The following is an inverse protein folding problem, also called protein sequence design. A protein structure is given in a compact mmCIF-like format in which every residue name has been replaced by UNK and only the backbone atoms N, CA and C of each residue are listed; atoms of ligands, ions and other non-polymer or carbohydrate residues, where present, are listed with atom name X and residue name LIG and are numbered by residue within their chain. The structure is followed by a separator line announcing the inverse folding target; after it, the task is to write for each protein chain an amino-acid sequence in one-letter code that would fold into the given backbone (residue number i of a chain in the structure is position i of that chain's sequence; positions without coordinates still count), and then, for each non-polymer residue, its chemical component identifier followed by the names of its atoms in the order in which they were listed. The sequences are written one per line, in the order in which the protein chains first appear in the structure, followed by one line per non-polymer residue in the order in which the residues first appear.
data_IF_456629365701
#
_entry.id   IF_456629365701
#
_cell.length_a   1.000
_cell.length_b   1.000
_cell.length_c   1.000
_cell.angle_alpha   90.00
_cell.angle_beta   90.00
_cell.angle_gamma   90.00
#
_symmetry.space_group_name_H-M   'P 1'
#
loop_
_entity.id
_entity.type
_entity.pdbx_description
1 polymer ?
#
# COMPACT_ATOMS: atom_id res chain seq x y z
N UNK A 1 -36.67 -1.74 50.63
CA UNK A 1 -35.85 -0.71 50.72
C UNK A 1 -34.42 -1.33 49.82
N UNK A 2 -33.96 -0.46 48.86
CA UNK A 2 -34.43 1.20 48.85
C UNK A 2 -35.29 1.65 47.02
N UNK A 3 -35.46 2.47 46.58
CA UNK A 3 -35.88 3.35 45.70
C UNK A 3 -34.91 3.86 44.94
N UNK A 4 -34.70 4.17 44.24
CA UNK A 4 -34.13 5.35 43.16
C UNK A 4 -35.18 5.66 41.80
N UNK A 5 -36.06 5.85 41.66
CA UNK A 5 -36.38 7.12 41.10
C UNK A 5 -35.56 7.76 39.61
N UNK A 6 -35.98 8.02 38.66
CA UNK A 6 -36.10 8.58 37.31
C UNK A 6 -35.48 9.53 37.59
N UNK A 7 -34.79 10.41 36.49
CA UNK A 7 -35.48 10.53 35.17
C UNK A 7 -35.62 9.75 33.69
N UNK A 8 -36.84 10.00 33.02
CA UNK A 8 -36.69 9.89 31.51
C UNK A 8 -36.41 11.21 30.88
N UNK A 9 -35.12 10.95 29.33
CA UNK A 9 -35.46 11.72 28.19
C UNK A 9 -36.47 11.82 27.59
N UNK A 10 -37.54 12.44 27.09
CA UNK A 10 -38.87 12.42 26.27
C UNK A 10 -38.12 13.03 24.97
N UNK A 11 -38.73 12.30 23.73
CA UNK A 11 -38.48 12.64 22.33
C UNK A 11 -38.97 14.59 22.43
N UNK A 12 -38.66 15.06 21.00
CA UNK A 12 -38.07 15.87 20.31
C UNK A 12 -38.67 15.47 19.18
N UNK A 13 -39.48 15.56 18.79
CA UNK A 13 -40.33 15.66 17.40
C UNK A 13 -39.96 17.24 16.60
N UNK A 14 -39.35 16.92 15.11
CA UNK A 14 -38.74 17.78 14.20
C UNK A 14 -40.07 19.06 14.20
N UNK A 15 -39.46 20.08 13.43
CA UNK A 15 -40.63 20.27 11.53
C UNK A 15 -39.45 21.08 11.17
N UNK A 16 -39.24 20.27 10.09
CA UNK A 16 -39.20 20.85 8.30
C UNK A 16 -38.04 21.68 7.77
N UNK A 17 -37.76 21.56 6.61
CA UNK A 17 -37.00 22.36 5.46
C UNK A 17 -35.97 21.62 4.45
N UNK A 18 -36.50 20.87 3.88
CA UNK A 18 -36.09 20.95 2.19
C UNK A 18 -34.47 21.21 1.72
N UNK A 19 -33.78 20.76 1.23
CA UNK A 19 -33.14 20.40 -0.14
C UNK A 19 -32.29 19.60 0.04
N UNK A 20 -31.82 18.20 -1.17
CA UNK A 20 -32.05 17.78 -2.37
C UNK A 20 -31.11 18.05 -3.55
N UNK A 21 -30.37 16.92 -2.54
CA UNK A 21 -29.10 16.73 -4.20
C UNK A 21 -29.19 15.21 -3.95
N UNK A 22 -30.05 15.01 -4.98
CA UNK A 22 -30.30 13.52 -5.39
C UNK A 22 -28.13 13.24 -6.11
N UNK A 23 -27.96 12.16 -5.08
CA UNK A 23 -27.03 11.54 -6.14
C UNK A 23 -26.94 10.46 -7.33
N UNK A 24 -26.85 10.28 -8.46
CA UNK A 24 -26.61 9.28 -9.19
C UNK A 24 -26.12 8.20 -8.65
N UNK A 25 -26.57 7.17 -8.48
CA UNK A 25 -26.30 6.05 -8.68
C UNK A 25 -25.06 5.33 -9.64
N UNK A 26 -24.31 5.23 -10.06
CA UNK A 26 -23.37 4.30 -10.56
C UNK A 26 -22.97 2.73 -10.30
N UNK A 27 -24.25 1.96 -10.49
CA UNK A 27 -23.44 0.54 -10.83
C UNK A 27 -24.62 0.08 -12.03
N UNK A 28 -23.24 -0.49 -12.95
CA UNK A 28 -23.34 -1.36 -13.66
C UNK A 28 -22.27 -1.49 -14.68
N UNK A 29 -21.89 -2.91 -14.38
CA UNK A 29 -20.84 -3.42 -15.03
C UNK A 29 -20.80 -4.03 -16.16
N UNK A 30 -20.21 -4.83 -16.66
CA UNK A 30 -19.82 -6.11 -17.63
C UNK A 30 -19.34 -5.79 -19.11
N UNK A 31 -18.37 -6.40 -19.25
CA UNK A 31 -17.60 -6.32 -21.26
C UNK A 31 -18.08 -7.31 -21.68
N UNK A 32 -17.93 -8.12 -22.66
CA UNK A 32 -16.22 -7.47 -23.69
C UNK A 32 -16.88 -8.04 -25.05
N UNK A 33 -15.84 -7.78 -25.87
CA UNK A 33 -15.18 -8.77 -27.24
C UNK A 33 -15.94 -7.50 -28.18
N UNK A 34 -15.26 -7.98 -29.57
CA UNK A 34 -14.20 -8.95 -30.31
C UNK A 34 -13.50 -8.27 -31.40
N UNK A 35 -12.74 -8.16 -32.08
CA UNK A 35 -12.56 -8.84 -33.42
C UNK A 35 -10.87 -9.21 -33.73
N UNK A 36 -11.36 -10.24 -35.04
CA UNK A 36 -10.67 -11.15 -35.29
C UNK A 36 -9.36 -11.11 -36.99
N UNK A 37 -8.27 -11.18 -36.83
CA UNK A 37 -7.95 -11.50 -38.50
C UNK A 37 -6.26 -11.12 -38.38
N UNK A 38 -5.83 -11.30 -39.02
CA UNK A 38 -4.65 -12.86 -39.52
C UNK A 38 -4.29 -13.05 -40.70
N UNK A 39 -2.91 -12.99 -41.00
CA UNK A 39 -1.89 -13.50 -42.17
C UNK A 39 -1.56 -12.29 -42.78
N UNK A 40 -0.68 -11.93 -43.42
CA UNK A 40 0.79 -13.10 -43.33
C UNK A 40 1.78 -12.32 -44.17
N UNK A 41 3.35 -12.98 -43.37
CA UNK A 41 4.39 -12.61 -44.46
C UNK A 41 4.50 -11.87 -45.40
N UNK A 42 5.90 -11.32 -45.72
CA UNK A 42 7.10 -11.62 -46.30
C UNK A 42 7.72 -10.23 -46.33
N UNK A 43 9.47 -10.45 -46.20
CA UNK A 43 10.89 -10.00 -46.22
C UNK A 43 10.68 -9.23 -47.46
N UNK A 44 11.12 -7.83 -47.47
CA UNK A 44 11.56 -7.02 -48.86
C UNK A 44 12.88 -6.28 -47.99
N UNK A 45 14.12 -6.49 -48.00
CA UNK A 45 15.41 -5.60 -47.75
C UNK A 45 15.38 -4.49 -49.04
N UNK A 46 16.01 -3.44 -49.26
CA UNK A 46 16.54 -2.61 -50.07
C UNK A 46 15.33 -0.99 -50.59
N UNK A 47 15.86 -0.17 -50.21
CA UNK A 47 17.07 0.67 -50.54
C UNK A 47 16.95 1.74 -49.95
N UNK A 48 18.28 2.59 -49.48
CA UNK A 48 17.92 4.33 -49.06
C UNK A 48 18.55 5.00 -50.14
N UNK A 49 17.23 5.82 -51.10
CA UNK A 49 18.22 6.79 -52.11
C UNK A 49 18.95 7.63 -51.04
N UNK A 50 20.20 7.90 -51.87
CA UNK A 50 20.53 9.35 -51.40
C UNK A 50 19.78 10.19 -51.04
N UNK A 51 20.45 11.20 -50.18
CA UNK A 51 20.25 12.67 -49.92
C UNK A 51 20.55 13.52 -50.36
N UNK A 52 20.72 14.28 -51.55
CA UNK A 52 21.27 15.04 -52.48
C UNK A 52 20.89 16.29 -51.77
N UNK A 53 21.78 17.44 -51.79
CA UNK A 53 21.69 18.46 -50.83
C UNK A 53 21.71 19.80 -52.01
N UNK A 54 20.71 20.35 -52.08
CA UNK A 54 20.41 21.19 -52.76
C UNK A 54 20.12 22.33 -52.16
N UNK A 55 20.36 23.77 -52.53
CA UNK A 55 20.24 25.00 -51.44
C UNK A 55 18.68 25.91 -51.67
N UNK A 56 18.72 25.97 -50.77
CA UNK A 56 18.07 27.47 -50.40
C UNK A 56 16.90 27.99 -51.15
N UNK A 57 15.23 27.86 -50.62
CA UNK A 57 14.33 28.90 -50.92
C UNK A 57 14.13 29.62 -49.66
N UNK A 58 14.25 30.49 -48.95
CA UNK A 58 13.83 30.94 -47.91
C UNK A 58 12.32 31.36 -48.61
N UNK A 59 11.59 30.58 -48.44
CA UNK A 59 10.19 31.21 -48.44
C UNK A 59 9.55 30.66 -46.55
N UNK A 60 9.62 32.46 -46.12
CA UNK A 60 9.38 32.46 -45.30
C UNK A 60 7.61 32.59 -44.68
N UNK A 61 7.39 31.44 -44.72
CA UNK A 61 5.93 31.00 -44.37
C UNK A 61 5.62 32.01 -42.91
N UNK A 62 5.36 32.81 -42.66
CA UNK A 62 4.97 33.32 -41.14
C UNK A 62 3.69 32.24 -41.23
N UNK A 63 3.55 31.09 -40.06
CA UNK A 63 2.85 30.79 -39.64
C UNK A 63 2.24 31.62 -38.93
N UNK A 64 1.31 32.36 -39.02
CA UNK A 64 0.42 32.68 -37.82
C UNK A 64 0.47 32.35 -36.58
N UNK A 65 1.22 32.22 -35.35
CA UNK A 65 0.73 31.57 -34.26
C UNK A 65 -0.50 31.72 -34.26
N UNK A 66 -1.37 30.79 -34.08
CA UNK A 66 -2.10 30.40 -33.72
C UNK A 66 -2.69 31.38 -32.36
N UNK A 67 -4.07 32.00 -32.13
CA UNK A 67 -3.36 33.47 -31.48
C UNK A 67 -4.27 32.19 -29.92
N UNK A 68 -2.72 32.66 -29.19
CA UNK A 68 -2.99 31.84 -27.62
C UNK A 68 -4.38 32.34 -27.18
N UNK A 69 -5.49 31.97 -27.51
CA UNK A 69 -6.48 32.06 -27.04
C UNK A 69 -6.82 32.03 -25.78
N UNK A 70 -6.25 32.75 -25.15
CA UNK A 70 -6.60 32.97 -23.14
C UNK A 70 -8.08 32.44 -23.12
N UNK A 71 -8.11 30.87 -23.38
CA UNK A 71 -9.75 29.98 -22.87
C UNK A 71 -10.28 30.56 -21.96
N UNK A 72 -9.54 30.73 -20.76
CA UNK A 72 -9.69 30.80 -19.14
C UNK A 72 -10.43 31.92 -18.80
N UNK A 73 -10.17 33.49 -19.61
CA UNK A 73 -10.97 34.47 -18.81
C UNK A 73 -11.90 34.51 -19.54
N UNK A 74 -12.54 34.33 -20.58
CA UNK A 74 -13.86 34.77 -20.83
C UNK A 74 -15.09 33.19 -20.64
N UNK A 75 -14.05 32.29 -20.56
CA UNK A 75 -15.63 30.99 -20.17
C UNK A 75 -15.99 31.66 -18.27
N UNK A 76 -14.82 31.71 -17.48
CA UNK A 76 -15.42 31.82 -15.88
C UNK A 76 -16.24 33.51 -16.14
N UNK A 77 -15.77 34.33 -16.76
CA UNK A 77 -16.84 35.55 -16.68
C UNK A 77 -18.20 35.41 -17.02
N UNK A 78 -18.54 33.92 -17.66
CA UNK A 78 -19.71 33.70 -18.27
C UNK A 78 -20.58 32.74 -16.76
N UNK A 79 -19.67 31.78 -16.44
CA UNK A 79 -19.64 30.80 -15.39
C UNK A 79 -19.84 30.80 -13.95
N UNK A 80 -20.74 30.09 -13.39
CA UNK A 80 -20.65 30.60 -11.85
C UNK A 80 -19.25 30.21 -11.43
N UNK A 81 -19.04 30.43 -9.67
CA UNK A 81 -17.84 29.96 -8.86
C UNK A 81 -17.89 28.70 -9.19
N UNK A 82 -16.87 28.27 -8.63
CA UNK A 82 -16.12 26.98 -8.85
C UNK A 82 -16.60 25.89 -10.07
N UNK A 83 -17.29 26.97 -11.23
CA UNK A 83 -16.89 25.60 -12.42
C UNK A 83 -15.63 25.47 -13.03
N UNK A 84 -15.38 24.04 -13.19
CA UNK A 84 -14.35 23.92 -14.03
C UNK A 84 -13.60 24.33 -15.09
N UNK A 85 -13.12 25.00 -15.13
CA UNK A 85 -13.09 26.08 -16.81
C UNK A 85 -11.41 24.86 -17.28
N UNK A 86 -10.93 23.92 -16.87
CA UNK A 86 -9.54 23.63 -17.28
C UNK A 86 -9.21 22.03 -17.08
N UNK A 87 -7.91 21.83 -17.70
CA UNK A 87 -7.80 20.71 -17.26
C UNK A 87 -7.21 20.18 -15.81
N UNK A 88 -7.98 19.46 -14.84
CA UNK A 88 -7.37 19.42 -13.46
C UNK A 88 -6.30 18.30 -13.49
N UNK A 89 -4.84 18.33 -12.42
CA UNK A 89 -4.39 17.14 -12.21
C UNK A 89 -5.23 16.38 -11.11
N UNK A 90 -4.44 15.56 -10.57
CA UNK A 90 -4.59 14.33 -9.22
C UNK A 90 -4.77 15.34 -8.23
N UNK A 91 -3.76 16.32 -7.78
CA UNK A 91 -4.47 17.41 -6.68
C UNK A 91 -4.29 18.33 -6.69
N UNK A 92 -4.63 19.71 -8.13
CA UNK A 92 -4.84 20.44 -8.27
C UNK A 92 -6.02 20.38 -9.45
N UNK A 93 -6.98 21.65 -9.07
CA UNK A 93 -8.39 21.65 -10.07
C UNK A 93 -7.94 23.40 -10.27
N UNK A 94 -8.79 23.16 -12.20
CA UNK A 94 -8.70 24.73 -12.45
C UNK A 94 -10.24 24.90 -12.90
N UNK A 95 -10.47 26.17 -11.67
CA UNK A 95 -11.92 26.43 -11.33
C UNK A 95 -12.04 27.86 -11.59
N UNK A 96 -12.71 28.40 -11.86
CA UNK A 96 -13.42 29.55 -11.85
C UNK A 96 -13.72 30.52 -10.60
N UNK A 97 -12.62 31.30 -10.41
CA UNK A 97 -12.54 32.24 -8.72
C UNK A 97 -12.82 33.60 -9.51
N UNK A 98 -13.99 34.22 -9.34
CA UNK A 98 -13.68 35.88 -9.29
C UNK A 98 -13.71 36.43 -11.28
N UNK A 99 -14.12 35.43 -11.92
CA UNK A 99 -14.17 35.56 -13.13
C UNK A 99 -12.85 35.21 -14.20
N UNK A 100 -12.21 34.42 -13.22
CA UNK A 100 -10.87 34.08 -13.65
C UNK A 100 -10.79 32.59 -13.82
N UNK A 101 -10.48 31.68 -14.94
CA UNK A 101 -9.82 29.80 -14.23
C UNK A 101 -8.61 30.28 -13.01
N UNK A 102 -8.46 29.83 -12.01
CA UNK A 102 -7.71 29.87 -10.87
C UNK A 102 -7.23 28.22 -10.69
N UNK A 103 -6.09 28.41 -10.63
CA UNK A 103 -5.36 26.84 -10.35
C UNK A 103 -6.05 26.89 -8.90
N UNK A 104 -6.80 25.91 -8.39
CA UNK A 104 -6.93 25.44 -6.53
C UNK A 104 -6.23 24.48 -6.17
N UNK A 105 -5.42 24.06 -5.39
CA UNK A 105 -4.77 22.34 -4.90
C UNK A 105 -6.29 22.49 -4.02
N UNK A 106 -5.97 20.82 -4.70
CA UNK A 106 -6.25 19.52 -3.45
C UNK A 106 -6.02 19.99 -2.26
N UNK A 107 -6.36 19.96 -0.86
CA UNK A 107 -6.19 19.94 0.55
C UNK A 107 -5.13 18.68 0.66
N UNK A 108 -4.10 19.02 1.40
CA UNK A 108 -2.79 17.94 1.73
C UNK A 108 -3.69 16.89 2.58
N UNK A 109 -3.34 16.11 2.64
CA UNK A 109 -3.81 14.78 3.32
C UNK A 109 -4.85 13.95 2.66
N UNK A 110 -5.47 14.13 1.19
CA UNK A 110 -6.24 14.00 0.40
C UNK A 110 -6.12 12.41 -0.56
N UNK A 111 -6.26 11.69 -0.17
CA UNK A 111 -5.81 10.29 -1.12
C UNK A 111 -6.21 10.58 -2.47
N UNK A 112 -5.17 10.19 -3.38
CA UNK A 112 -4.72 10.29 -4.76
C UNK A 112 -4.46 9.20 -5.11
N UNK A 113 -4.07 8.33 -4.58
CA UNK A 113 -3.02 7.15 -5.16
C UNK A 113 -3.73 6.42 -4.47
N UNK A 114 -4.04 5.00 -4.64
CA UNK A 114 -4.47 3.55 -3.54
C UNK A 114 -3.37 3.04 -3.69
N UNK A 115 -3.59 2.77 -2.10
CA UNK A 115 -2.48 1.80 -1.64
C UNK A 115 -2.51 0.35 -2.00
N UNK A 116 -1.32 0.16 -2.75
CA UNK A 116 -1.40 -1.89 -3.59
C UNK A 116 -1.97 -2.70 -3.09
N UNK A 117 -2.18 -2.77 -0.88
CA UNK A 117 -2.41 -3.97 -0.21
C UNK A 117 -2.39 -3.14 1.33
N UNK A 118 -2.93 -3.61 1.84
CA UNK A 118 -3.32 -3.39 3.71
C UNK A 118 -1.82 -2.89 4.04
N UNK A 119 -0.92 -3.37 3.24
CA UNK A 119 0.44 -3.31 4.09
C UNK A 119 1.21 -1.95 3.61
N UNK A 120 0.47 -1.13 2.29
CA UNK A 120 1.10 0.68 2.19
C UNK A 120 -0.08 1.22 2.52
N UNK A 121 0.46 2.83 2.99
CA UNK A 121 -0.40 3.90 3.20
C UNK A 121 -0.56 4.29 1.70
N UNK A 122 -1.34 5.26 1.69
CA UNK A 122 -2.18 5.24 0.15
C UNK A 122 -0.99 6.29 -0.32
N UNK A 123 -0.98 7.18 -1.30
CA UNK A 123 -0.75 8.54 -1.81
C UNK A 123 -1.54 9.37 -1.25
N UNK A 124 -1.40 10.46 -1.04
CA UNK A 124 -1.85 11.66 -0.51
C UNK A 124 -0.94 12.94 -0.99
N UNK A 125 -2.19 13.97 -1.41
CA UNK A 125 -1.92 15.28 -1.79
C UNK A 125 -0.83 16.13 -0.81
N UNK A 126 0.47 16.22 -1.44
CA UNK A 126 1.29 17.12 -0.81
C UNK A 126 1.61 18.35 -1.37
N UNK A 127 1.05 19.53 -0.96
CA UNK A 127 1.66 20.67 -1.97
C UNK A 127 1.12 20.90 -3.44
N UNK A 128 0.15 20.07 -3.89
CA UNK A 128 -0.45 20.01 -4.96
C UNK A 128 -0.06 18.98 -5.82
N UNK A 129 0.71 18.19 -5.30
CA UNK A 129 1.66 16.98 -6.00
C UNK A 129 1.02 15.68 -5.24
N UNK A 130 0.77 14.86 -6.01
CA UNK A 130 0.48 13.44 -5.55
C UNK A 130 1.72 12.88 -4.89
N UNK A 131 1.88 12.35 -3.61
CA UNK A 131 2.72 11.44 -3.27
C UNK A 131 2.67 10.04 -3.63
N UNK A 132 3.13 9.47 -3.48
CA UNK A 132 3.43 8.05 -3.67
C UNK A 132 3.42 7.31 -2.92
N UNK A 133 2.57 5.60 -2.92
CA UNK A 133 2.41 4.83 -2.16
C UNK A 133 4.05 4.73 -0.67
N UNK A 134 3.89 4.39 0.48
CA UNK A 134 4.60 3.59 1.28
C UNK A 134 4.38 2.67 2.16
N UNK A 135 5.07 2.12 2.05
CA UNK A 135 5.29 0.72 2.60
C UNK A 135 5.30 0.53 4.44
N UNK A 136 4.51 -0.01 5.07
CA UNK A 136 4.73 -0.17 6.52
C UNK A 136 5.66 -0.64 6.58
N UNK A 137 6.29 -0.62 7.66
CA UNK A 137 7.85 -1.40 8.43
C UNK A 137 7.84 -2.96 8.47
N UNK A 138 8.47 -3.59 8.51
CA UNK A 138 8.41 -5.09 8.82
C UNK A 138 7.63 -5.14 10.11
N UNK A 139 6.92 -5.84 10.23
CA UNK A 139 6.25 -6.13 11.80
C UNK A 139 5.05 -5.25 12.05
N UNK A 140 4.41 -4.30 11.20
CA UNK A 140 3.34 -3.80 11.32
C UNK A 140 2.47 -3.71 11.01
N UNK A 141 1.32 -4.09 12.54
CA UNK A 141 -0.09 -5.02 12.43
C UNK A 141 -1.05 -4.38 11.59
N UNK A 142 -0.92 -4.95 10.12
CA UNK A 142 -2.30 -5.00 8.87
C UNK A 142 -3.24 -5.12 8.92
N UNK A 143 -3.36 -5.54 10.86
CA UNK A 143 -5.01 -6.33 10.87
C UNK A 143 -5.31 -6.41 12.08
N UNK A 144 -5.80 -5.07 12.97
CA UNK A 144 -5.84 -5.21 14.21
C UNK A 144 -6.85 -6.31 14.93
N UNK A 145 -6.34 -6.82 16.15
CA UNK A 145 -6.96 -7.43 16.48
C UNK A 145 -6.45 -9.13 16.33
N UNK A 146 -5.69 -8.87 15.56
CA UNK A 146 -4.91 -10.31 15.12
C UNK A 146 -3.46 -10.28 15.11
N UNK A 147 -2.77 -10.69 16.29
CA UNK A 147 -1.51 -10.53 16.68
C UNK A 147 -0.14 -11.30 15.87
N UNK A 148 -1.20 -11.97 15.13
CA UNK A 148 0.06 -12.83 13.79
C UNK A 148 -0.03 -11.90 12.36
N UNK A 149 -1.28 -11.09 12.30
CA UNK A 149 -0.55 -10.25 10.73
C UNK A 149 0.07 -9.66 11.02
N UNK A 150 1.18 -9.57 10.53
CA UNK A 150 2.06 -8.56 10.41
C UNK A 150 2.62 -7.73 8.95
N UNK A 151 2.90 -7.12 8.67
CA UNK A 151 3.82 -6.74 7.15
C UNK A 151 5.02 -7.34 7.06
N UNK A 152 5.23 -7.82 6.15
CA UNK A 152 6.98 -8.21 5.96
C UNK A 152 7.10 -7.56 4.36
N UNK A 153 8.53 -7.07 4.30
CA UNK A 153 8.44 -6.46 3.09
C UNK A 153 7.26 -5.87 1.90
N UNK A 154 6.59 -5.58 2.89
CA UNK A 154 5.47 -4.39 2.04
C UNK A 154 4.22 -5.86 1.47
N UNK A 155 4.39 -6.83 2.03
CA UNK A 155 2.90 -8.03 2.08
C UNK A 155 2.45 -7.97 3.31
N UNK A 156 1.23 -8.40 2.86
CA UNK A 156 0.29 -8.56 4.23
C UNK A 156 0.90 -10.56 4.47
N UNK A 157 1.38 -10.99 5.69
CA UNK A 157 1.78 -12.06 6.34
C UNK A 157 1.02 -12.25 7.35
N UNK A 158 1.38 -13.68 7.75
CA UNK A 158 0.54 -14.35 8.88
C UNK A 158 1.86 -15.21 9.93
N UNK A 159 2.51 -14.64 10.66
CA UNK A 159 3.63 -14.45 10.96
C UNK A 159 3.33 -16.22 12.19
N UNK A 160 2.75 -17.33 11.94
CA UNK A 160 2.62 -18.60 12.11
C UNK A 160 2.71 -19.16 11.10
N UNK A 161 3.65 -18.93 9.90
CA UNK A 161 3.86 -20.20 9.37
C UNK A 161 4.91 -20.73 9.24
N UNK A 162 5.57 -22.13 8.35
CA UNK A 162 7.11 -22.01 8.23
C UNK A 162 8.10 -21.45 7.57
N UNK A 163 7.22 -20.00 6.79
CA UNK A 163 8.37 -19.22 6.09
C UNK A 163 8.45 -17.82 7.35
N UNK A 164 7.32 -17.31 8.05
CA UNK A 164 7.43 -16.53 8.52
C UNK A 164 7.00 -16.80 10.37
N UNK A 165 7.95 -17.62 10.74
CA UNK A 165 7.53 -18.25 12.25
C UNK A 165 7.73 -17.69 13.61
N UNK A 166 6.72 -16.69 13.79
CA UNK A 166 6.84 -15.76 14.75
C UNK A 166 7.20 -14.29 14.71
N UNK A 167 8.14 -14.08 13.40
CA UNK A 167 8.22 -12.98 12.95
C UNK A 167 8.50 -13.09 11.66
N UNK A 168 8.85 -12.18 10.89
CA UNK A 168 8.76 -12.22 9.30
C UNK A 168 10.20 -12.78 8.92
N UNK A 169 10.47 -13.28 8.10
CA UNK A 169 11.59 -14.12 7.58
C UNK A 169 12.38 -15.17 7.95
N UNK A 170 11.86 -15.57 9.39
CA UNK A 170 12.11 -16.90 10.11
C UNK A 170 11.25 -18.09 9.06
N UNK A 171 12.82 -19.15 9.04
CA UNK A 171 12.16 -19.80 8.39
C UNK A 171 12.58 -21.41 9.00
N UNK A 172 11.54 -22.28 8.99
CA UNK A 172 11.62 -23.59 9.40
C UNK A 172 11.72 -24.89 8.22
N UNK A 173 13.28 -25.73 9.25
CA UNK A 173 13.69 -26.44 7.69
C UNK A 173 12.82 -27.69 7.79
N UNK A 174 11.86 -27.47 6.92
CA UNK A 174 10.56 -28.66 7.08
C UNK A 174 11.06 -29.79 6.27
N UNK A 175 12.45 -29.60 5.53
CA UNK A 175 12.98 -30.46 4.55
C UNK A 175 13.55 -31.69 5.49
N UNK A 176 14.08 -31.00 7.32
CA UNK A 176 14.35 -31.93 8.57
C UNK A 176 13.31 -31.87 9.04
N UNK A 177 12.05 -31.49 9.16
CA UNK A 177 11.15 -32.39 10.30
C UNK A 177 10.56 -31.16 10.77
N UNK A 178 11.33 -29.79 10.96
CA UNK A 178 11.28 -28.39 11.49
C UNK A 178 9.31 -28.16 11.30
N UNK A 179 8.48 -27.41 11.99
CA UNK A 179 7.83 -27.34 12.18
C UNK A 179 7.19 -25.91 12.72
N UNK A 180 6.39 -24.79 12.50
CA UNK A 180 6.46 -23.89 13.34
C UNK A 180 5.53 -23.55 13.97
N UNK A 181 5.56 -23.85 15.69
CA UNK A 181 4.34 -24.28 16.56
C UNK A 181 4.26 -23.24 17.46
N UNK A 182 3.15 -22.77 18.21
CA UNK A 182 2.64 -21.95 19.10
C UNK A 182 3.52 -22.89 20.14
N UNK A 183 4.49 -22.18 21.27
CA UNK A 183 4.28 -22.90 22.79
C UNK A 183 3.63 -22.65 23.61
N UNK A 184 2.81 -23.44 23.94
CA UNK A 184 2.15 -22.86 25.03
C UNK A 184 2.64 -22.36 26.78
N UNK A 185 3.30 -22.27 26.98
CA UNK A 185 3.63 -21.78 27.56
C UNK A 185 4.21 -20.14 28.04
N UNK A 186 4.44 -19.66 26.95
CA UNK A 186 4.29 -17.82 26.87
C UNK A 186 3.46 -17.62 25.49
N UNK A 187 3.23 -18.72 24.91
CA UNK A 187 1.95 -18.11 23.61
C UNK A 187 2.82 -17.50 22.38
N UNK A 188 4.38 -18.42 22.24
CA UNK A 188 5.28 -17.38 21.03
C UNK A 188 5.35 -18.31 19.68
N UNK A 189 5.63 -18.19 18.61
CA UNK A 189 5.80 -19.27 17.59
C UNK A 189 7.63 -19.82 17.46
N UNK A 190 7.70 -20.70 17.35
CA UNK A 190 9.01 -21.48 17.30
C UNK A 190 9.35 -22.22 16.32
N UNK A 191 10.17 -22.63 15.46
CA UNK A 191 10.34 -23.88 14.83
C UNK A 191 11.06 -25.11 15.55
N UNK A 192 9.85 -25.79 15.95
CA UNK A 192 10.44 -26.90 16.68
C UNK A 192 10.67 -27.81 15.92
N UNK A 193 11.54 -28.63 16.34
CA UNK A 193 11.81 -30.28 15.86
C UNK A 193 13.14 -30.19 15.30
N UNK A 194 14.02 -29.21 15.63
CA UNK A 194 15.90 -29.18 14.89
C UNK A 194 16.12 -30.43 15.36
N UNK A 195 16.83 -30.75 14.81
CA UNK A 195 17.65 -31.96 14.75
C UNK A 195 19.08 -31.49 15.32
N UNK A 196 19.45 -30.44 14.44
CA UNK A 196 21.09 -30.13 14.68
C UNK A 196 20.85 -28.50 15.02
N UNK A 197 21.67 -27.89 15.45
CA UNK A 197 22.08 -26.50 15.59
C UNK A 197 22.03 -25.78 13.74
N UNK A 198 23.13 -26.27 12.72
CA UNK A 198 22.98 -25.70 11.50
C UNK A 198 21.88 -26.07 10.71
N UNK A 199 20.56 -26.64 11.50
CA UNK A 199 19.77 -26.89 10.81
C UNK A 199 18.60 -25.17 11.03
N UNK A 200 18.81 -24.48 11.96
CA UNK A 200 18.45 -23.49 12.54
C UNK A 200 18.17 -22.08 11.88
N UNK A 201 17.53 -21.49 11.09
CA UNK A 201 18.27 -20.17 11.21
C UNK A 201 18.87 -19.20 12.07
N UNK A 202 19.15 -19.36 13.13
CA UNK A 202 19.84 -19.02 14.21
C UNK A 202 21.55 -19.75 14.34
N UNK A 203 21.53 -20.76 13.78
CA UNK A 203 22.47 -21.65 14.27
C UNK A 203 22.42 -22.35 15.64
N UNK A 204 21.42 -22.47 16.40
CA UNK A 204 21.06 -22.79 17.11
C UNK A 204 19.59 -23.53 17.69
N UNK A 205 20.08 -25.03 17.78
CA UNK A 205 18.56 -25.85 18.27
C UNK A 205 19.07 -25.78 19.85
N UNK A 206 18.41 -25.40 20.18
CA UNK A 206 18.10 -25.28 22.23
C UNK A 206 17.65 -26.91 22.66
N UNK A 207 18.34 -27.53 23.33
CA UNK A 207 17.54 -28.57 24.33
C UNK A 207 17.38 -27.97 25.56
N UNK A 208 17.68 -27.13 26.34
CA UNK A 208 17.45 -26.47 27.35
C UNK A 208 15.37 -26.47 27.80
N UNK A 209 14.79 -27.13 26.86
CA UNK A 209 13.12 -27.15 27.18
C UNK A 209 12.97 -28.26 26.56
N UNK A 210 13.66 -29.62 26.63
CA UNK A 210 13.23 -31.01 26.86
C UNK A 210 11.15 -31.30 27.09
N UNK A 211 10.82 -31.87 26.13
CA UNK A 211 11.53 -33.15 25.59
C UNK A 211 11.23 -32.21 23.70
N UNK A 212 10.91 -31.24 23.88
CA UNK A 212 10.60 -30.24 22.05
C UNK A 212 12.11 -29.48 21.84
N UNK A 213 12.64 -29.77 20.81
CA UNK A 213 13.78 -28.96 20.63
C UNK A 213 13.33 -27.75 19.28
N UNK A 214 13.74 -26.54 20.06
CA UNK A 214 13.69 -25.57 19.33
C UNK A 214 14.75 -24.74 18.41
N UNK A 215 14.67 -24.19 17.39
CA UNK A 215 15.48 -23.21 16.87
C UNK A 215 15.20 -21.77 18.07
N UNK A 216 16.41 -21.60 18.43
CA UNK A 216 16.30 -20.42 19.51
C UNK A 216 17.35 -19.12 18.65
N UNK A 217 16.77 -17.96 19.34
CA UNK A 217 17.43 -16.66 18.83
C UNK A 217 18.68 -16.61 19.81
N UNK A 218 19.37 -17.62 20.13
CA UNK A 218 21.00 -17.45 20.67
C UNK A 218 21.72 -18.21 20.48
N UNK A 219 23.43 -17.61 20.72
CA UNK A 219 24.06 -19.07 20.21
C UNK A 219 24.00 -19.97 21.65
N UNK A 220 24.25 -21.00 20.89
CA UNK A 220 24.06 -22.48 21.45
C UNK A 220 24.94 -22.49 22.53
N UNK A 221 26.24 -21.69 22.70
CA UNK A 221 27.25 -22.02 23.29
C UNK A 221 27.13 -21.25 24.71
N UNK A 222 26.83 -19.86 24.97
CA UNK A 222 26.45 -18.97 25.63
C UNK A 222 25.42 -18.44 25.89
N UNK A 223 24.13 -19.19 25.28
CA UNK A 223 22.92 -18.26 25.29
C UNK A 223 22.32 -17.39 25.42
N UNK A 224 24.16 -16.49 24.69
CA UNK A 224 23.23 -15.11 24.66
C UNK A 224 22.42 -14.86 23.15
N UNK A 225 21.17 -13.61 23.45
CA UNK A 225 20.91 -13.26 22.24
C UNK A 225 21.57 -13.60 21.00
N UNK A 226 20.87 -13.75 19.82
CA UNK A 226 21.71 -13.36 18.56
C UNK A 226 20.68 -13.18 17.43
N UNK A 227 20.95 -12.85 16.48
CA UNK A 227 20.24 -13.01 15.07
C UNK A 227 19.23 -12.84 15.00
N UNK A 228 18.41 -11.66 15.50
CA UNK A 228 16.84 -11.68 14.96
C UNK A 228 16.92 -10.98 13.70
N UNK A 229 15.37 -10.84 13.08
CA UNK A 229 15.47 -10.43 11.45
C UNK A 229 15.41 -8.97 11.78
N UNK A 230 15.63 -7.96 11.24
CA UNK A 230 15.23 -6.86 10.97
C UNK A 230 14.08 -6.10 11.73
N UNK A 231 14.00 -4.94 12.46
CA UNK A 231 12.64 -4.64 13.07
C UNK A 231 12.15 -5.74 14.54
N UNK A 232 13.06 -6.72 14.30
CA UNK A 232 12.57 -7.13 16.05
C UNK A 232 13.71 -7.62 16.63
N UNK A 233 13.14 -8.03 17.98
CA UNK A 233 14.06 -7.74 19.72
C UNK A 233 14.15 -9.16 19.90
N UNK A 234 15.16 -9.69 20.38
CA UNK A 234 15.64 -10.75 21.11
C UNK A 234 14.65 -10.75 22.28
N UNK A 235 14.29 -11.48 22.53
CA UNK A 235 13.76 -11.62 23.88
C UNK A 235 14.28 -13.04 25.03
N UNK A 236 14.82 -13.10 26.08
CA UNK A 236 15.03 -13.77 26.92
C UNK A 236 13.83 -14.14 27.53
N UNK A 237 13.81 -15.76 28.07
CA UNK A 237 12.72 -16.69 28.58
C UNK A 237 13.46 -17.85 29.64
N UNK A 238 12.69 -17.11 31.03
CA UNK A 238 13.19 -18.50 31.81
C UNK A 238 12.47 -19.84 31.53
N UNK A 239 11.10 -19.58 30.34
CA UNK A 239 9.84 -21.04 30.27
C UNK A 239 9.80 -21.32 28.68
N UNK A 240 11.03 -20.83 28.16
CA UNK A 240 11.18 -21.67 26.77
C UNK A 240 12.82 -21.15 26.18
N UNK A 241 13.09 -21.20 25.30
CA UNK A 241 14.44 -21.00 24.61
C UNK A 241 14.00 -19.55 24.41
N UNK A 242 15.11 -18.33 23.76
CA UNK A 242 15.03 -17.15 23.53
C UNK A 242 14.31 -17.36 21.98
N UNK A 243 13.79 -15.74 21.57
CA UNK A 243 12.98 -15.93 20.58
C UNK A 243 12.93 -14.39 20.09
N UNK A 244 12.73 -14.15 19.27
CA UNK A 244 12.33 -12.96 18.44
C UNK A 244 11.11 -12.61 18.53
N UNK A 245 10.70 -11.04 18.38
CA UNK A 245 9.83 -10.54 18.92
C UNK A 245 9.70 -9.37 17.88
N UNK A 246 8.72 -8.58 18.02
CA UNK A 246 8.23 -7.20 17.80
C UNK A 246 8.39 -6.29 18.81
N UNK A 247 8.82 -5.12 18.95
CA UNK A 247 8.88 -4.39 19.91
C UNK A 247 7.49 -4.10 19.79
#
# INVERSE_FOLDING_TARGET
MWRRLLPPLACMLAPIGVIGCVLPDFDNGVGPSPHTGGGTQQDVVSEWPEFDSGPDSEEDIAMEAEPDVDIDASFCETHPEGTVCGESGICDEKVCVAGVCELVLIPDGVECEQAPNACWKPGVCESGQCTFPVAFPDGYNWKPGDNLARCCKGEPRMVNTNDDCGVCGIKCDTSDGQSCKRNPANNRYYCEGCQASAKCWSGCCSESFMPIRRCAASDCSTGACVGCPQGTSCVTSSVASNVCTYD
#
